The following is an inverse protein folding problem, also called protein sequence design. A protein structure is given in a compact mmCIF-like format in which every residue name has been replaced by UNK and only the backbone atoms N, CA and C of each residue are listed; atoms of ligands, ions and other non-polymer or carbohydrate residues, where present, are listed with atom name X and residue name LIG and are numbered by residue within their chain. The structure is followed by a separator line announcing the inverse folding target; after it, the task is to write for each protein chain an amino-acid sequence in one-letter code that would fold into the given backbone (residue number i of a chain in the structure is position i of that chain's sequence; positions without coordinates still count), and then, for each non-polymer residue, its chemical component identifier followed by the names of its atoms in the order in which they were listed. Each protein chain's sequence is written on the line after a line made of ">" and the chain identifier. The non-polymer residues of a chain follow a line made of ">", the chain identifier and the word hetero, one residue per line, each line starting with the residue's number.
data_IF_473293475793
#
_entry.id   IF_473293475793
#
_cell.length_a   1.000
_cell.length_b   1.000
_cell.length_c   1.000
_cell.angle_alpha   90.00
_cell.angle_beta   90.00
_cell.angle_gamma   90.00
#
_symmetry.space_group_name_H-M   'P 1'
#
loop_
_entity.id
_entity.type
_entity.pdbx_description
1 polymer ?
#
# COMPACT_ATOMS: atom_id res chain seq x y z
N UNK A 1 -44.36 41.11 39.08
CA UNK A 1 -44.44 40.00 37.88
C UNK A 1 -44.03 40.71 36.64
N UNK A 2 -43.02 40.44 36.23
CA UNK A 2 -42.41 40.51 34.92
C UNK A 2 -41.49 39.49 34.63
N UNK A 3 -42.29 38.47 33.75
CA UNK A 3 -41.40 37.13 34.02
C UNK A 3 -40.62 37.14 32.86
N UNK A 4 -39.25 36.23 32.89
CA UNK A 4 -38.54 35.71 32.32
C UNK A 4 -38.47 35.50 30.83
N UNK A 5 -38.32 34.99 29.47
CA UNK A 5 -38.53 34.17 28.95
C UNK A 5 -36.87 33.83 28.26
N UNK A 6 -36.58 33.11 28.53
CA UNK A 6 -35.28 32.13 27.49
C UNK A 6 -35.81 31.52 26.23
N UNK A 7 -34.98 31.88 25.34
CA UNK A 7 -35.70 31.53 23.63
C UNK A 7 -34.16 30.11 23.63
N UNK A 8 -34.97 29.44 24.25
CA UNK A 8 -34.12 27.69 23.50
C UNK A 8 -34.00 27.71 21.54
N UNK A 9 -32.77 27.43 21.13
CA UNK A 9 -32.61 27.25 20.09
C UNK A 9 -32.44 25.77 19.67
N UNK A 10 -33.63 25.19 20.11
CA UNK A 10 -32.99 23.34 19.81
C UNK A 10 -32.64 23.45 18.02
N UNK A 11 -31.40 23.05 18.03
CA UNK A 11 -30.89 22.85 16.43
C UNK A 11 -31.04 21.02 16.32
N UNK A 12 -31.94 20.89 15.51
CA UNK A 12 -32.67 19.34 14.77
C UNK A 12 -30.66 18.76 14.96
N UNK A 13 -31.42 17.56 15.44
CA UNK A 13 -30.62 16.71 15.50
C UNK A 13 -30.49 15.73 14.49
N UNK A 14 -30.25 16.24 13.36
CA UNK A 14 -30.86 14.88 12.06
C UNK A 14 -29.90 13.09 12.39
N UNK A 15 -31.05 12.45 12.66
CA UNK A 15 -30.24 11.24 12.86
C UNK A 15 -29.75 11.00 11.84
N UNK A 16 -28.77 10.68 11.27
CA UNK A 16 -28.13 9.83 10.03
C UNK A 16 -28.57 8.35 10.11
N UNK A 17 -29.49 8.01 9.59
CA UNK A 17 -29.97 6.13 9.45
C UNK A 17 -28.83 5.42 9.03
N UNK A 18 -28.50 5.12 9.35
CA UNK A 18 -27.31 3.70 10.10
C UNK A 18 -28.10 3.28 9.22
N UNK A 19 -28.37 2.45 7.56
CA UNK A 19 -28.43 1.30 7.02
C UNK A 19 -27.98 0.00 6.92
N UNK A 20 -28.69 -1.04 6.73
CA UNK A 20 -28.29 -2.25 7.28
C UNK A 20 -27.27 -2.92 6.58
N UNK A 21 -26.33 -2.29 7.66
CA UNK A 21 -24.98 -2.80 7.58
C UNK A 21 -24.79 -4.18 7.20
N UNK A 22 -24.57 -4.71 6.29
CA UNK A 22 -24.46 -6.18 6.35
C UNK A 22 -23.10 -6.44 7.12
N UNK A 23 -23.41 -7.40 8.44
CA UNK A 23 -22.52 -7.89 9.29
C UNK A 23 -21.36 -9.10 8.64
N UNK A 24 -20.48 -8.63 7.87
CA UNK A 24 -19.25 -10.10 8.19
C UNK A 24 -19.08 -10.57 8.97
N UNK A 25 -18.91 -11.74 8.66
CA UNK A 25 -18.25 -12.99 10.28
C UNK A 25 -16.94 -12.85 9.36
N UNK A 26 -16.45 -12.33 10.73
CA UNK A 26 -14.66 -12.03 9.82
C UNK A 26 -14.25 -13.91 10.03
N UNK A 27 -14.44 -14.30 11.00
CA UNK A 27 -14.17 -15.86 11.55
C UNK A 27 -14.00 -16.22 10.52
N UNK A 28 -14.97 -16.40 9.40
CA UNK A 28 -14.46 -16.97 7.86
C UNK A 28 -13.23 -16.84 7.23
N UNK A 29 -13.03 -15.16 7.21
CA UNK A 29 -11.96 -14.78 6.51
C UNK A 29 -10.40 -15.24 7.29
N UNK A 30 -10.74 -15.24 9.15
CA UNK A 30 -9.23 -15.31 9.70
C UNK A 30 -9.02 -16.23 9.57
N UNK A 31 -7.69 -17.12 9.57
CA UNK A 31 -7.24 -18.10 9.41
C UNK A 31 -7.39 -19.44 10.41
N UNK A 32 -7.27 -20.36 11.03
CA UNK A 32 -7.45 -21.51 11.93
C UNK A 32 -6.33 -21.04 13.14
N UNK A 33 -5.27 -20.31 12.32
CA UNK A 33 -3.89 -20.17 13.54
C UNK A 33 -4.45 -18.40 14.67
N UNK A 34 -4.51 -17.65 13.44
CA UNK A 34 -5.23 -16.57 13.99
C UNK A 34 -6.26 -16.23 14.72
N UNK A 35 -7.36 -17.48 14.61
CA UNK A 35 -8.41 -17.48 15.82
C UNK A 35 -8.33 -17.84 16.61
N UNK A 36 -6.67 -18.53 17.14
CA UNK A 36 -6.43 -19.11 18.82
C UNK A 36 -5.61 -17.90 19.08
N UNK A 37 -4.82 -16.67 18.54
CA UNK A 37 -4.06 -15.61 19.28
C UNK A 37 -5.06 -14.71 20.40
N UNK A 38 -4.57 -14.80 21.19
CA UNK A 38 -5.00 -13.93 22.63
C UNK A 38 -4.33 -12.88 22.75
N UNK A 39 -4.78 -11.89 23.29
CA UNK A 39 -3.47 -10.80 23.21
C UNK A 39 -2.93 -10.63 24.71
N UNK A 40 -1.91 -10.59 24.52
CA UNK A 40 -0.52 -10.50 25.87
C UNK A 40 -1.36 -9.50 27.01
N UNK A 41 -1.38 -10.47 28.46
CA UNK A 41 -1.60 -9.85 29.48
C UNK A 41 -0.81 -8.56 29.69
N UNK A 42 0.28 -9.15 29.64
CA UNK A 42 1.54 -7.69 29.73
C UNK A 42 1.10 -6.55 28.79
N UNK A 43 0.64 -6.47 27.72
CA UNK A 43 0.16 -5.79 26.65
C UNK A 43 -1.56 -5.10 27.35
N UNK A 44 -2.49 -5.76 27.80
CA UNK A 44 -3.41 -5.29 28.60
C UNK A 44 -2.83 -4.70 29.66
N UNK A 45 -2.20 -4.86 30.85
CA UNK A 45 -1.50 -4.54 31.99
C UNK A 45 -0.86 -3.00 31.03
N UNK A 46 -0.38 -2.79 29.90
CA UNK A 46 0.48 -1.53 29.27
C UNK A 46 -0.64 -0.90 28.88
N UNK A 47 -1.50 -1.20 28.55
CA UNK A 47 -2.73 -0.50 27.94
C UNK A 47 -3.54 0.33 29.04
N UNK A 48 -4.00 -0.52 29.79
CA UNK A 48 -4.09 -0.04 31.25
C UNK A 48 -3.69 1.30 31.82
N UNK A 49 -2.23 0.98 32.23
CA UNK A 49 -1.28 1.97 32.67
C UNK A 49 -1.09 3.12 31.77
N UNK A 50 -1.13 3.21 30.80
CA UNK A 50 -1.21 4.33 29.77
C UNK A 50 -2.95 5.12 29.72
N UNK A 51 -3.53 4.69 30.02
CA UNK A 51 -4.99 5.29 30.33
C UNK A 51 -4.82 5.73 31.75
N UNK A 52 -4.10 5.55 32.24
CA UNK A 52 -4.32 6.28 34.07
C UNK A 52 -3.89 7.82 34.11
N UNK A 53 -4.53 8.37 34.98
CA UNK A 53 -3.74 9.91 34.95
C UNK A 53 -2.06 10.15 35.08
N UNK A 54 -1.77 11.35 35.59
CA UNK A 54 -0.97 11.62 35.61
C UNK A 54 -0.24 11.28 37.12
N UNK A 55 1.14 11.09 37.36
CA UNK A 55 1.69 10.64 38.65
C UNK A 55 1.29 9.12 38.94
N UNK A 56 0.96 8.66 38.11
CA UNK A 56 1.09 7.15 37.74
C UNK A 56 2.48 6.21 37.65
N UNK A 57 2.09 5.33 38.58
CA UNK A 57 4.06 4.56 39.20
C UNK A 57 3.78 3.26 38.78
N UNK A 58 5.15 3.18 37.62
CA UNK A 58 5.18 1.72 37.25
C UNK A 58 6.51 0.70 37.75
N UNK A 59 5.66 -0.33 38.28
CA UNK A 59 6.83 -1.23 39.19
C UNK A 59 6.17 -2.79 38.12
N UNK A 60 5.35 -3.02 37.05
CA UNK A 60 4.76 -4.09 36.70
C UNK A 60 5.55 -4.48 35.72
N UNK A 61 5.56 -3.59 34.58
CA UNK A 61 6.16 -3.47 33.10
C UNK A 61 7.87 -3.02 33.14
N UNK A 62 8.43 -3.99 32.79
CA UNK A 62 9.69 -4.25 32.43
C UNK A 62 10.44 -3.13 31.45
N UNK A 63 9.58 -1.82 31.29
CA UNK A 63 10.07 -0.69 30.42
C UNK A 63 11.78 -0.01 31.07
N UNK A 64 12.48 0.15 30.45
CA UNK A 64 13.55 0.56 31.14
C UNK A 64 13.54 1.92 31.33
N UNK A 65 14.50 2.50 32.00
CA UNK A 65 14.59 3.97 32.62
C UNK A 65 14.69 4.71 31.62
N UNK A 66 14.05 5.97 31.33
CA UNK A 66 14.58 6.85 30.05
C UNK A 66 15.85 7.62 30.37
N UNK A 67 16.02 7.68 31.62
CA UNK A 67 17.25 8.44 31.99
C UNK A 67 18.50 7.63 31.37
N UNK A 68 18.69 6.88 31.34
CA UNK A 68 19.67 5.91 30.35
C UNK A 68 19.72 5.50 29.37
N UNK A 69 18.79 6.31 28.54
CA UNK A 69 19.08 6.27 27.09
C UNK A 69 19.83 7.20 26.51
N UNK A 70 20.86 7.02 25.05
CA UNK A 70 22.16 7.77 25.03
C UNK A 70 21.90 9.17 24.56
N UNK A 71 20.60 9.58 24.29
CA UNK A 71 20.15 10.35 23.09
C UNK A 71 19.50 11.44 23.93
N UNK A 72 20.08 13.08 24.26
CA UNK A 72 19.71 14.28 24.86
C UNK A 72 18.74 14.77 23.75
N UNK A 73 19.06 14.61 22.64
CA UNK A 73 17.88 15.21 21.76
C UNK A 73 18.22 14.85 20.27
N UNK A 74 17.42 14.83 19.49
CA UNK A 74 17.80 14.39 18.17
C UNK A 74 17.45 15.88 16.73
N UNK A 75 18.09 16.22 15.85
CA UNK A 75 18.05 17.21 15.38
C UNK A 75 18.06 16.73 13.34
N UNK A 76 16.78 17.02 13.11
CA UNK A 76 16.49 16.95 11.77
C UNK A 76 16.02 17.99 10.85
N UNK A 77 17.14 18.35 9.84
CA UNK A 77 17.16 19.39 9.28
C UNK A 77 16.57 18.84 7.87
N UNK A 78 15.43 19.66 7.16
CA UNK A 78 15.17 19.67 5.91
C UNK A 78 15.43 20.27 4.89
N UNK A 79 14.91 19.77 3.39
CA UNK A 79 15.99 20.85 2.24
C UNK A 79 15.28 21.91 1.70
N UNK A 80 14.20 22.33 3.05
CA UNK A 80 13.71 23.59 2.92
C UNK A 80 14.25 24.46 3.77
N UNK A 81 15.44 24.22 4.42
CA UNK A 81 16.06 24.73 5.67
C UNK A 81 15.10 24.54 7.27
N UNK A 82 13.87 23.95 7.03
CA UNK A 82 13.19 23.84 8.74
C UNK A 82 14.28 22.79 9.02
N UNK A 83 14.01 22.74 10.88
CA UNK A 83 13.83 21.44 11.43
C UNK A 83 13.56 21.35 12.55
N UNK A 84 13.55 19.79 12.88
CA UNK A 84 12.49 19.21 13.81
C UNK A 84 13.41 18.85 14.64
N UNK A 85 13.18 19.53 15.74
CA UNK A 85 14.10 18.94 17.49
C UNK A 85 13.68 18.08 18.45
N UNK A 86 13.27 16.96 18.51
CA UNK A 86 13.28 16.21 19.32
C UNK A 86 14.18 15.96 20.94
N UNK A 87 13.57 16.23 22.22
CA UNK A 87 13.79 16.38 23.01
C UNK A 87 12.74 15.99 24.39
N UNK A 88 13.40 15.83 25.45
CA UNK A 88 12.53 15.27 26.99
C UNK A 88 11.15 14.73 26.55
N UNK A 89 10.49 14.62 27.12
CA UNK A 89 9.05 14.05 27.07
C UNK A 89 8.88 12.99 25.54
N UNK A 90 9.19 13.72 24.61
CA UNK A 90 9.13 13.68 23.26
C UNK A 90 9.86 12.50 22.78
N UNK A 91 10.90 12.72 22.90
CA UNK A 91 12.32 12.01 22.73
C UNK A 91 12.15 10.68 23.24
N UNK A 92 12.36 10.61 24.39
CA UNK A 92 11.70 9.27 25.63
C UNK A 92 10.40 8.55 24.92
N UNK A 93 9.57 8.96 24.82
CA UNK A 93 8.34 8.65 24.51
C UNK A 93 8.76 7.90 22.94
N UNK A 94 9.57 8.35 21.93
CA UNK A 94 9.99 7.84 20.84
C UNK A 94 10.79 7.08 20.94
N UNK A 95 11.74 6.96 21.66
CA UNK A 95 12.64 5.86 22.32
C UNK A 95 12.10 4.62 23.16
N UNK A 96 11.33 4.63 23.87
CA UNK A 96 10.61 3.69 24.42
C UNK A 96 9.82 2.66 24.11
N UNK A 97 9.52 1.39 24.76
CA UNK A 97 8.47 0.77 24.01
C UNK A 97 7.33 1.10 23.96
N UNK A 98 6.30 1.08 22.86
CA UNK A 98 5.27 1.13 22.67
C UNK A 98 3.96 0.52 22.63
N UNK A 99 2.65 0.81 22.69
CA UNK A 99 1.58 0.02 22.22
C UNK A 99 1.79 -0.22 21.11
N UNK A 100 1.27 -1.92 20.48
CA UNK A 100 1.32 -2.80 18.67
C UNK A 100 0.24 -1.99 18.06
N UNK A 101 -0.63 -0.69 18.78
CA UNK A 101 -1.36 -0.11 17.94
C UNK A 101 -0.82 0.56 17.52
N UNK A 102 0.28 1.52 18.16
CA UNK A 102 1.23 1.98 17.49
C UNK A 102 0.97 3.43 18.57
N UNK A 103 1.90 4.75 18.55
CA UNK A 103 1.84 6.05 18.93
C UNK A 103 0.53 6.41 19.10
N UNK A 104 -0.40 6.57 19.93
CA UNK A 104 -1.87 7.06 19.89
C UNK A 104 -2.12 8.17 19.32
N UNK A 105 -0.90 9.40 19.22
CA UNK A 105 -0.92 11.07 18.78
C UNK A 105 -1.35 10.64 16.95
N UNK A 106 0.02 9.58 16.98
CA UNK A 106 0.48 9.71 15.36
C UNK A 106 -0.95 8.50 14.99
N UNK A 107 -1.75 7.46 15.53
CA UNK A 107 -2.50 7.24 15.40
C UNK A 107 -3.76 7.81 14.95
N UNK A 108 -4.38 8.50 15.80
CA UNK A 108 -5.00 9.86 16.05
C UNK A 108 -4.77 10.13 14.99
N UNK A 109 -3.72 10.97 14.07
CA UNK A 109 -3.88 11.68 13.06
C UNK A 109 -3.34 10.80 11.72
N UNK A 110 -3.17 9.70 11.42
CA UNK A 110 -3.62 8.79 10.36
C UNK A 110 -4.92 8.65 10.70
N UNK A 111 -5.66 8.22 11.14
CA UNK A 111 -7.10 8.63 11.13
C UNK A 111 -7.51 9.92 10.48
N UNK A 112 -7.35 11.12 10.84
CA UNK A 112 -7.63 11.96 10.25
C UNK A 112 -7.53 11.91 8.97
N UNK A 113 -5.90 11.56 8.87
CA UNK A 113 -5.31 11.73 7.31
C UNK A 113 -6.42 10.82 6.43
N UNK A 114 -6.92 9.32 7.08
CA UNK A 114 -7.93 9.01 6.33
C UNK A 114 -9.03 9.11 5.71
N UNK A 115 -9.42 9.96 6.58
CA UNK A 115 -11.14 10.55 6.82
C UNK A 115 -10.55 11.64 5.88
N UNK A 116 -9.84 12.62 5.69
CA UNK A 116 -9.52 13.90 4.31
C UNK A 116 -9.53 13.03 2.86
N UNK A 117 -8.41 11.89 3.06
CA UNK A 117 -8.14 12.13 1.39
C UNK A 117 -9.06 10.91 1.05
N UNK A 118 -10.22 9.61 1.87
CA UNK A 118 -10.61 8.77 1.66
C UNK A 118 -12.25 9.17 2.00
N UNK A 119 -12.50 9.75 2.22
CA UNK A 119 -13.65 10.47 3.24
C UNK A 119 -14.35 9.50 4.42
N UNK A 120 -14.73 10.28 5.20
CA UNK A 120 -15.52 9.43 6.70
C UNK A 120 -16.18 8.09 5.75
N UNK A 121 -15.71 6.98 6.18
CA UNK A 121 -16.00 5.96 6.07
C UNK A 121 -17.65 6.07 6.63
N UNK A 122 -18.82 5.11 5.99
CA UNK A 122 -20.00 4.77 5.99
C UNK A 122 -20.40 3.71 7.30
N UNK A 123 -19.36 3.43 7.62
CA UNK A 123 -19.08 2.40 8.76
C UNK A 123 -17.78 2.94 10.08
N UNK A 124 -18.10 3.21 11.27
CA UNK A 124 -17.39 3.54 11.81
C UNK A 124 -16.57 2.66 13.11
N UNK A 125 -16.67 0.98 12.01
CA UNK A 125 -15.94 -0.12 13.46
C UNK A 125 -15.35 -0.48 12.42
N UNK A 126 -13.55 0.67 12.16
CA UNK A 126 -12.14 0.47 11.36
C UNK A 126 -11.36 1.33 12.58
N UNK A 127 -10.49 0.17 12.33
CA UNK A 127 -9.11 1.09 13.12
C UNK A 127 -8.06 1.61 12.01
N UNK A 128 -6.77 2.26 12.13
CA UNK A 128 -5.55 2.39 11.75
C UNK A 128 -4.37 1.51 12.63
N UNK A 129 -3.64 0.61 12.14
CA UNK A 129 -2.56 0.32 12.29
C UNK A 129 -1.07 0.93 12.16
N UNK A 130 0.12 1.15 12.34
CA UNK A 130 1.37 1.23 11.72
C UNK A 130 2.03 0.01 11.60
N UNK A 131 3.00 0.02 11.06
CA UNK A 131 3.29 -0.77 10.03
C UNK A 131 5.00 -0.76 9.48
N UNK A 132 5.79 -1.28 9.94
CA UNK A 132 7.44 -1.43 9.03
C UNK A 132 7.49 -1.03 7.88
N UNK A 133 6.02 -0.19 6.76
CA UNK A 133 5.83 -0.34 5.47
C UNK A 133 5.03 -1.59 5.17
N UNK A 134 4.36 -1.15 3.58
CA UNK A 134 3.42 -1.95 2.75
C UNK A 134 4.06 -3.57 3.01
N UNK A 135 4.87 -3.91 2.95
CA UNK A 135 5.39 -5.15 2.48
C UNK A 135 5.28 -5.84 4.39
N UNK A 136 5.77 -5.44 5.40
CA UNK A 136 5.20 -5.96 6.60
C UNK A 136 3.76 -6.03 6.72
N UNK A 137 2.91 -4.93 6.00
CA UNK A 137 1.20 -4.99 6.54
C UNK A 137 1.20 -6.52 5.32
N UNK A 138 1.11 -6.28 4.16
CA UNK A 138 0.73 -7.63 3.15
C UNK A 138 1.14 -8.71 4.09
N UNK A 139 2.18 -9.09 4.32
CA UNK A 139 2.55 -10.48 5.41
C UNK A 139 1.82 -10.88 6.35
N UNK A 140 1.58 -9.72 7.41
CA UNK A 140 0.40 -9.43 8.40
C UNK A 140 -0.83 -9.76 7.79
N UNK A 141 -0.75 -9.11 7.22
CA UNK A 141 -2.85 -9.57 6.78
C UNK A 141 -2.28 -10.90 6.19
N UNK A 142 -1.67 -11.75 4.90
CA UNK A 142 -1.95 -13.06 4.53
C UNK A 142 -1.63 -13.83 6.03
N UNK A 143 -0.57 -13.43 6.93
CA UNK A 143 -0.65 -14.74 8.05
C UNK A 143 -1.71 -14.46 8.61
N UNK A 144 -2.40 -13.42 8.96
CA UNK A 144 -4.01 -13.05 9.23
C UNK A 144 -5.11 -14.34 8.68
N UNK A 145 -4.92 -13.91 7.94
CA UNK A 145 -6.09 -14.20 6.73
C UNK A 145 -6.16 -15.90 6.04
N UNK A 146 -4.80 -16.07 5.52
CA UNK A 146 -4.88 -17.07 4.75
C UNK A 146 -3.69 -18.12 5.59
N UNK A 147 -4.58 -19.50 5.35
CA UNK A 147 -3.98 -20.81 5.56
C UNK A 147 -3.56 -21.80 4.12
N UNK A 148 -3.07 -22.59 3.99
CA UNK A 148 -2.92 -23.88 3.20
C UNK A 148 -4.45 -23.77 2.65
N UNK A 149 -4.04 -24.45 1.15
CA UNK A 149 -5.41 -24.75 0.32
C UNK A 149 -6.67 -23.73 0.04
N UNK A 150 -6.34 -22.03 0.58
CA UNK A 150 -6.76 -21.50 0.76
C UNK A 150 -6.62 -20.70 -1.02
N UNK A 151 -7.42 -19.77 -1.33
CA UNK A 151 -7.52 -18.93 -2.84
C UNK A 151 -7.69 -17.98 -2.39
N UNK A 152 -6.79 -17.19 -3.46
CA UNK A 152 -6.37 -15.75 -3.46
C UNK A 152 -6.40 -15.18 -4.70
N UNK A 153 -7.06 -14.00 -5.40
CA UNK A 153 -7.15 -13.46 -6.76
C UNK A 153 -5.85 -12.20 -6.52
N UNK A 154 -5.27 -12.98 -7.43
CA UNK A 154 -3.72 -11.67 -7.61
C UNK A 154 -3.38 -10.88 -8.38
N UNK A 155 -3.72 -9.82 -8.81
CA UNK A 155 -2.82 -8.94 -10.73
C UNK A 155 -2.10 -9.83 -10.84
N UNK A 156 -1.70 -9.92 -12.19
CA UNK A 156 -0.49 -10.63 -13.15
C UNK A 156 -0.46 -9.49 -14.25
N UNK A 157 1.11 -9.14 -14.68
CA UNK A 157 1.96 -8.90 -13.67
C UNK A 157 1.41 -8.63 -12.14
N UNK A 158 2.44 -9.41 -11.06
CA UNK A 158 2.76 -8.51 -9.93
C UNK A 158 3.54 -7.91 -9.25
N UNK A 159 4.02 -7.65 -7.80
CA UNK A 159 4.78 -7.26 -7.38
C UNK A 159 5.57 -8.38 -6.80
N UNK A 160 7.06 -9.05 -6.83
CA UNK A 160 7.64 -9.85 -6.43
C UNK A 160 7.38 -10.44 -4.98
N UNK A 161 7.26 -9.39 -4.31
CA UNK A 161 7.31 -9.24 -2.97
C UNK A 161 5.91 -10.05 -2.43
N UNK A 162 5.07 -9.88 -3.36
CA UNK A 162 3.11 -10.61 -2.61
C UNK A 162 3.59 -12.09 -3.21
N UNK A 163 4.23 -12.03 -4.56
CA UNK A 163 4.38 -13.83 -5.33
C UNK A 163 5.74 -14.20 -4.06
N UNK A 164 6.44 -13.84 -3.25
CA UNK A 164 7.72 -14.07 -2.21
C UNK A 164 6.88 -14.49 -1.14
N UNK A 165 6.15 -14.09 -0.77
CA UNK A 165 4.84 -14.00 0.64
C UNK A 165 4.13 -15.64 0.25
N UNK A 166 3.03 -15.90 -1.20
CA UNK A 166 2.22 -16.43 -1.29
C UNK A 166 3.15 -18.12 -2.14
N UNK A 167 4.11 -17.90 -2.70
CA UNK A 167 4.43 -19.02 -3.13
C UNK A 167 4.45 -20.02 -2.22
N UNK A 168 5.79 -19.98 -1.21
CA UNK A 168 5.65 -20.67 0.11
C UNK A 168 4.23 -21.49 0.40
N UNK A 169 2.96 -20.87 0.19
CA UNK A 169 2.08 -21.11 1.46
C UNK A 169 1.20 -22.36 0.69
N UNK A 170 1.31 -22.90 -0.85
CA UNK A 170 0.19 -23.96 -0.58
C UNK A 170 -1.20 -23.41 -0.78
N UNK A 171 -1.24 -22.34 -1.68
CA UNK A 171 -2.37 -21.22 -2.05
C UNK A 171 -2.98 -20.85 -3.39
N UNK A 172 -3.68 -21.55 -4.01
CA UNK A 172 -4.49 -21.15 -5.48
C UNK A 172 -4.38 -19.72 -5.71
N UNK A 173 -3.65 -19.49 -6.50
CA UNK A 173 -3.53 -18.26 -7.51
C UNK A 173 -4.52 -17.94 -8.27
N UNK A 174 -5.79 -17.04 -8.30
CA UNK A 174 -6.50 -16.78 -9.51
C UNK A 174 -5.84 -15.63 -10.07
N UNK A 175 -5.78 -15.95 -11.77
CA UNK A 175 -5.10 -14.10 -12.00
C UNK A 175 -6.38 -12.97 -12.24
N UNK A 176 -5.72 -12.07 -11.96
CA UNK A 176 -6.76 -10.69 -11.97
C UNK A 176 -5.65 -10.18 -13.63
N UNK A 177 -5.79 -10.30 -14.92
CA UNK A 177 -4.58 -9.85 -15.64
C UNK A 177 -4.99 -8.25 -15.72
N UNK A 178 -3.39 -7.78 -15.60
CA UNK A 178 -2.97 -5.96 -15.73
C UNK A 178 -2.62 -5.73 -16.51
N UNK A 179 -2.21 -5.82 -17.85
CA UNK A 179 -1.10 -5.53 -18.50
C UNK A 179 -1.63 -4.66 -19.76
N UNK A 180 -0.89 -4.82 -20.71
CA UNK A 180 -1.19 -3.55 -21.76
C UNK A 180 -2.64 -3.77 -22.59
N UNK A 181 -3.00 -4.80 -21.97
CA UNK A 181 -4.44 -5.19 -22.78
C UNK A 181 -5.45 -4.29 -21.67
N UNK A 182 -5.73 -3.86 -20.65
CA UNK A 182 -5.93 -3.54 -19.63
C UNK A 182 -6.66 -4.00 -18.57
N UNK A 183 -7.43 -3.93 -17.68
CA UNK A 183 -7.79 -4.85 -16.28
C UNK A 183 -8.70 -6.07 -17.14
N UNK A 184 -8.45 -7.38 -17.02
CA UNK A 184 -9.43 -8.26 -17.91
C UNK A 184 -9.97 -8.56 -16.64
N UNK A 185 -11.16 -7.85 -16.08
CA UNK A 185 -12.26 -8.26 -15.01
C UNK A 185 -13.44 -8.75 -15.85
N UNK A 186 -13.62 -8.88 -16.76
CA UNK A 186 -15.05 -10.39 -17.54
C UNK A 186 -14.05 -11.91 -17.44
N UNK A 187 -12.94 -11.91 -17.78
CA UNK A 187 -11.73 -13.34 -17.43
C UNK A 187 -12.38 -13.82 -15.96
N UNK A 188 -12.05 -12.52 -14.85
CA UNK A 188 -12.34 -12.75 -13.81
C UNK A 188 -13.47 -13.39 -13.35
N UNK A 189 -14.81 -12.33 -14.23
CA UNK A 189 -15.69 -12.91 -13.64
C UNK A 189 -16.39 -14.23 -14.13
N UNK A 190 -15.77 -14.60 -15.17
CA UNK A 190 -16.47 -16.16 -15.70
C UNK A 190 -15.12 -17.56 -14.84
N UNK A 191 -14.18 -16.87 -14.33
CA UNK A 191 -13.92 -18.06 -13.44
C UNK A 191 -14.30 -18.05 -11.75
N UNK A 192 -15.28 -16.77 -11.56
CA UNK A 192 -15.79 -16.67 -10.48
C UNK A 192 -16.88 -17.58 -10.49
N UNK A 193 -17.17 -17.30 -11.49
CA UNK A 193 -19.21 -17.94 -12.25
C UNK A 193 -19.12 -19.54 -12.16
N UNK A 194 -17.78 -19.85 -12.97
CA UNK A 194 -17.68 -21.38 -12.94
C UNK A 194 -17.43 -21.59 -11.62
N UNK A 195 -16.34 -21.23 -10.82
CA UNK A 195 -16.16 -22.06 -9.50
C UNK A 195 -17.00 -22.38 -8.44
N UNK A 196 -17.77 -21.25 -8.59
CA UNK A 196 -19.10 -21.14 -7.80
C UNK A 196 -20.28 -22.16 -8.18
N UNK A 197 -20.42 -22.27 -9.35
CA UNK A 197 -21.18 -23.61 -10.30
C UNK A 197 -20.91 -25.31 -9.90
N UNK A 198 -19.28 -24.98 -10.03
CA UNK A 198 -18.88 -26.20 -9.76
C UNK A 198 -18.12 -26.59 -8.39
N UNK A 199 -18.57 -25.80 -6.99
CA UNK A 199 -19.07 -26.03 -5.58
C UNK A 199 -17.30 -25.99 -5.67
N UNK A 200 -15.85 -25.07 -6.18
CA UNK A 200 -15.09 -25.11 -6.11
C UNK A 200 -14.46 -23.90 -4.68
N UNK A 201 -13.80 -23.95 -3.98
CA UNK A 201 -13.29 -22.91 -3.11
C UNK A 201 -13.43 -21.36 -3.90
N UNK A 202 -14.20 -20.84 -3.11
CA UNK A 202 -13.95 -19.18 -3.42
C UNK A 202 -12.68 -18.16 -2.56
N UNK A 203 -12.58 -17.58 -3.28
CA UNK A 203 -10.98 -16.65 -2.88
C UNK A 203 -11.45 -16.27 -1.37
N UNK A 204 -10.61 -15.95 -0.52
CA UNK A 204 -10.81 -15.40 0.35
C UNK A 204 -10.33 -14.05 0.85
N UNK A 205 -9.56 -13.51 -0.44
CA UNK A 205 -8.58 -12.09 -0.35
C UNK A 205 -8.42 -12.40 -2.42
N UNK A 206 -8.40 -10.69 -2.51
CA UNK A 206 -8.20 -9.82 -3.93
C UNK A 206 -6.89 -8.83 -3.35
N UNK A 207 -5.80 -9.37 -3.92
CA UNK A 207 -4.45 -8.07 -3.56
C UNK A 207 -4.40 -7.56 -5.10
N UNK A 208 -4.13 -6.33 -4.97
CA UNK A 208 -4.57 -5.29 -6.03
C UNK A 208 -3.44 -3.93 -6.02
N UNK A 209 -2.93 -3.62 -6.21
CA UNK A 209 -2.01 -1.99 -6.51
C UNK A 209 -3.14 -1.50 -7.50
N UNK A 210 -3.84 -0.61 -6.84
CA UNK A 210 -5.01 0.58 -7.58
C UNK A 210 -4.28 1.11 -8.49
N UNK A 211 -3.24 1.83 -8.24
CA UNK A 211 -2.73 3.16 -8.76
C UNK A 211 -0.99 2.99 -9.17
N UNK A 212 -1.16 3.04 -10.89
CA UNK A 212 0.64 2.88 -11.18
C UNK A 212 1.30 1.52 -10.95
N UNK A 213 0.26 0.78 -10.71
CA UNK A 213 0.93 -0.91 -10.30
C UNK A 213 2.06 -1.29 -10.67
N UNK A 214 2.39 -2.24 -10.06
CA UNK A 214 3.95 -2.75 -10.22
C UNK A 214 4.24 -4.06 -10.77
N UNK A 215 4.19 -4.28 -11.77
CA UNK A 215 5.14 -3.59 -12.63
C UNK A 215 4.16 -2.82 -14.32
N UNK A 216 3.22 -2.70 -14.11
CA UNK A 216 2.28 -2.66 -15.74
C UNK A 216 2.62 -1.22 -15.65
N UNK A 217 2.59 -0.19 -14.71
CA UNK A 217 2.23 0.92 -14.39
C UNK A 217 0.82 1.86 -14.57
N UNK A 218 -0.05 0.47 -14.38
CA UNK A 218 -1.77 0.39 -14.68
C UNK A 218 -2.15 1.03 -13.31
N UNK A 219 -2.72 1.75 -13.51
CA UNK A 219 -4.05 2.61 -12.68
C UNK A 219 -5.62 1.98 -13.29
N UNK A 220 -6.20 1.25 -11.71
CA UNK A 220 -7.67 0.59 -11.68
C UNK A 220 -8.58 1.84 -11.64
N UNK A 221 -9.28 1.94 -13.04
CA UNK A 221 -10.25 3.33 -13.53
C UNK A 221 -11.48 3.20 -12.16
N UNK A 222 -12.19 4.04 -12.17
CA UNK A 222 -13.05 3.64 -10.84
C UNK A 222 -14.36 3.07 -11.14
N UNK A 223 -14.66 2.55 -12.41
CA UNK A 223 -15.80 1.49 -12.72
C UNK A 223 -15.06 0.59 -13.03
N UNK A 224 -13.69 0.12 -12.81
CA UNK A 224 -13.04 -1.17 -12.90
C UNK A 224 -13.18 -1.43 -11.16
N UNK A 225 -12.71 -0.62 -10.16
CA UNK A 225 -13.17 -0.38 -8.98
C UNK A 225 -14.56 -0.76 -8.72
N UNK A 226 -15.24 -0.60 -8.98
CA UNK A 226 -16.78 -0.71 -8.64
C UNK A 226 -17.06 -2.34 -9.15
N UNK A 227 -16.45 -2.23 -10.20
CA UNK A 227 -17.27 -4.01 -10.95
C UNK A 227 -16.27 -5.08 -9.89
N UNK A 228 -14.85 -4.72 -9.50
CA UNK A 228 -14.56 -5.59 -8.87
C UNK A 228 -14.89 -5.78 -7.17
N UNK A 229 -15.30 -4.40 -6.45
CA UNK A 229 -15.88 -4.36 -5.37
C UNK A 229 -17.51 -5.55 -5.42
N UNK A 230 -18.36 -5.04 -6.49
CA UNK A 230 -19.23 -5.69 -6.56
C UNK A 230 -18.62 -7.34 -6.85
N UNK A 231 -18.24 -8.36 -7.44
CA UNK A 231 -17.72 -9.19 -7.19
C UNK A 231 -17.07 -9.55 -5.70
N UNK A 232 -16.55 -9.19 -5.01
CA UNK A 232 -16.26 -9.30 -3.93
C UNK A 232 -17.35 -8.92 -3.02
N UNK A 233 -18.44 -8.55 -3.25
CA UNK A 233 -19.92 -8.63 -2.46
C UNK A 233 -20.48 -9.76 -2.96
N UNK A 234 -20.50 -9.79 -4.19
CA UNK A 234 -21.63 -11.10 -4.82
C UNK A 234 -20.83 -12.07 -4.45
N UNK A 235 -19.52 -12.45 -4.21
CA UNK A 235 -18.21 -13.99 -3.77
C UNK A 235 -17.82 -14.01 -2.44
N UNK A 236 -18.39 -12.98 -1.70
CA UNK A 236 -17.78 -12.78 -0.41
C UNK A 236 -16.24 -12.92 -0.11
N UNK A 237 -15.27 -12.14 -0.88
CA UNK A 237 -13.97 -12.24 -0.32
C UNK A 237 -13.62 -10.25 -0.54
N UNK A 238 -12.41 -10.26 0.63
CA UNK A 238 -11.82 -9.09 1.22
C UNK A 238 -11.28 -8.48 -0.05
N UNK A 239 -11.05 -7.26 -0.21
CA UNK A 239 -10.14 -6.89 -0.85
C UNK A 239 -9.42 -5.94 -0.18
N UNK A 240 -7.03 -6.41 -0.30
CA UNK A 240 -6.71 -6.02 -0.03
C UNK A 240 -5.97 -4.94 -1.13
N UNK A 241 -5.75 -3.70 -0.86
CA UNK A 241 -5.63 -2.52 -1.58
C UNK A 241 -4.15 -2.27 -0.96
N UNK A 242 -3.13 -2.34 -1.71
CA UNK A 242 -1.59 -2.07 -1.70
C UNK A 242 -1.27 -0.84 -2.52
N UNK A 243 -1.94 0.63 -1.55
CA UNK A 243 -1.52 1.49 -3.01
C UNK A 243 -0.11 2.38 -2.39
N UNK A 244 1.03 2.03 -2.72
CA UNK A 244 2.03 3.19 -2.31
C UNK A 244 2.17 4.20 -3.17
N UNK A 245 1.51 4.30 -4.66
CA UNK A 245 1.73 5.40 -5.56
C UNK A 245 0.58 6.13 -5.33
N UNK A 246 -0.42 6.18 -4.26
CA UNK A 246 -1.76 6.85 -4.43
C UNK A 246 -1.10 8.31 -4.60
N UNK A 247 -0.45 9.03 -4.41
CA UNK A 247 -0.50 10.15 -4.18
C UNK A 247 0.45 10.54 -5.37
N UNK A 248 1.43 10.00 -5.93
CA UNK A 248 2.18 9.72 -7.25
C UNK A 248 1.17 9.55 -8.72
N UNK A 249 -0.07 9.92 -8.28
CA UNK A 249 -1.03 9.80 -9.92
C UNK A 249 -0.76 11.36 -10.63
N UNK A 250 -0.60 11.56 -11.74
CA UNK A 250 -0.59 12.28 -12.71
C UNK A 250 -1.30 13.81 -13.26
N UNK A 251 -2.64 12.55 -12.76
CA UNK A 251 -4.22 13.20 -12.35
C UNK A 251 -4.47 14.22 -11.47
N UNK A 252 -4.61 15.53 -12.13
CA UNK A 252 -5.49 16.47 -10.93
C UNK A 252 -6.45 16.23 -10.25
N UNK A 253 -7.46 15.12 -10.21
CA UNK A 253 -8.05 14.50 -9.66
C UNK A 253 -7.43 13.20 -9.38
N UNK A 254 -7.43 13.16 -7.74
CA UNK A 254 -6.66 12.01 -7.20
C UNK A 254 -7.78 10.87 -7.27
N UNK A 255 -7.72 9.68 -7.45
CA UNK A 255 -8.18 8.55 -7.82
C UNK A 255 -8.88 8.29 -6.46
N UNK A 256 -10.47 7.57 -6.83
CA UNK A 256 -10.96 7.07 -6.35
C UNK A 256 -10.69 5.49 -5.28
N UNK A 257 -9.97 5.53 -3.99
CA UNK A 257 -9.46 4.31 -3.46
C UNK A 257 -10.79 2.94 -3.39
N UNK A 258 -10.58 1.81 -3.53
CA UNK A 258 -11.45 0.92 -2.76
C UNK A 258 -11.92 0.96 -1.14
N UNK A 259 -11.38 1.84 -0.27
CA UNK A 259 -11.84 2.31 0.85
C UNK A 259 -12.84 3.38 0.73
N UNK A 260 -12.54 4.25 0.08
CA UNK A 260 -13.77 5.35 -0.37
C UNK A 260 -15.00 5.09 -0.71
N UNK A 261 -15.37 3.59 -1.22
CA UNK A 261 -16.34 2.66 -1.93
C UNK A 261 -16.51 1.59 -0.64
N UNK A 262 -16.26 1.41 0.31
CA UNK A 262 -16.68 0.19 1.03
C UNK A 262 -17.90 0.56 1.81
N UNK A 263 -18.66 0.11 1.31
CA UNK A 263 -20.52 0.06 2.15
C UNK A 263 -19.98 -1.10 2.68
N UNK A 264 -19.38 -2.12 2.85
CA UNK A 264 -19.50 -3.80 3.62
C UNK A 264 -18.81 -4.02 4.47
N UNK A 265 -17.73 -3.02 4.74
CA UNK A 265 -16.20 -3.24 5.49
C UNK A 265 -15.90 -4.23 4.98
N UNK A 266 -15.57 -4.69 4.00
CA UNK A 266 -14.54 -5.54 3.01
C UNK A 266 -12.98 -5.41 2.44
N UNK A 267 -12.55 -3.73 2.76
CA UNK A 267 -11.68 -3.07 2.53
C UNK A 267 -10.51 -3.27 3.56
N UNK A 268 -9.59 -3.52 3.09
CA UNK A 268 -8.17 -3.55 4.17
C UNK A 268 -6.98 -2.61 2.65
N UNK A 269 -7.17 -1.34 3.58
CA UNK A 269 -6.00 -0.27 2.90
C UNK A 269 -4.39 -0.19 3.02
N UNK A 270 -3.57 -0.78 2.34
CA UNK A 270 -2.57 0.23 2.28
C UNK A 270 -1.78 1.50 2.01
N UNK A 271 -1.21 1.67 3.39
CA UNK A 271 -0.43 3.31 2.66
C UNK A 271 0.78 3.04 3.16
N UNK A 272 2.15 3.92 2.57
CA UNK A 272 3.65 4.24 2.79
C UNK A 272 4.32 5.17 2.57
N UNK A 273 4.47 6.11 3.84
CA UNK A 273 5.53 7.04 3.36
C UNK A 273 6.75 6.63 2.38
N UNK A 274 6.74 5.37 1.85
CA UNK A 274 8.48 4.80 1.07
C UNK A 274 8.46 5.90 -0.16
N UNK A 275 7.62 5.95 -1.09
CA UNK A 275 7.19 6.78 -2.11
C UNK A 275 7.12 8.19 -2.07
N UNK A 276 6.98 8.52 -1.15
CA UNK A 276 6.36 10.36 -0.96
C UNK A 276 7.46 11.48 0.22
N UNK A 277 8.01 10.27 1.31
CA UNK A 277 9.14 10.64 2.09
C UNK A 277 10.23 10.35 1.86
N UNK A 278 10.40 9.00 2.45
CA UNK A 278 11.51 8.36 2.23
C UNK A 278 10.92 6.34 2.74
N UNK A 279 11.82 5.68 2.00
CA UNK A 279 11.65 4.36 2.18
C UNK A 279 12.55 3.64 3.56
N UNK A 280 13.44 4.44 3.77
CA UNK A 280 14.24 3.85 5.14
C UNK A 280 13.54 4.18 6.28
N UNK A 281 12.71 4.91 6.43
CA UNK A 281 11.81 5.14 7.64
C UNK A 281 11.36 3.92 8.16
N UNK A 282 10.94 3.55 7.01
CA UNK A 282 10.01 1.74 7.34
C UNK A 282 8.95 2.10 7.99
N UNK A 283 8.19 3.30 7.51
CA UNK A 283 6.85 3.68 7.95
C UNK A 283 5.72 3.35 6.86
N UNK A 284 4.91 2.52 7.47
CA UNK A 284 3.40 2.56 6.44
C UNK A 284 2.43 2.46 7.53
N UNK A 285 1.11 1.81 7.13
CA UNK A 285 -0.06 1.69 7.84
C UNK A 285 -0.86 1.37 7.14
N UNK A 286 -1.50 0.42 8.06
CA UNK A 286 -3.34 -0.15 7.28
C UNK A 286 -4.61 0.25 8.36
N UNK A 287 -5.49 0.38 7.56
CA UNK A 287 -6.80 0.91 7.57
C UNK A 287 -7.73 -0.01 7.41
N UNK A 288 -8.65 -0.71 7.99
CA UNK A 288 -9.70 -1.64 7.92
C UNK A 288 -10.54 -1.83 8.68
N UNK A 289 -11.31 -2.71 8.90
CA UNK A 289 -12.21 -3.55 9.86
C UNK A 289 -11.30 -3.75 10.92
N UNK A 290 -12.11 -3.38 12.25
CA UNK A 290 -11.83 -3.51 13.70
C UNK A 290 -10.92 -4.70 13.76
N UNK A 291 -12.25 -5.85 13.79
CA UNK A 291 -11.90 -7.21 13.72
C UNK A 291 -10.51 -8.31 13.23
N UNK A 292 -10.13 -7.55 12.06
CA UNK A 292 -9.12 -7.77 11.32
C UNK A 292 -7.46 -7.61 12.01
N UNK A 293 -8.00 -5.97 12.02
CA UNK A 293 -6.87 -5.32 12.25
C UNK A 293 -6.44 -5.74 14.18
N UNK A 294 -7.24 -6.53 14.99
CA UNK A 294 -7.05 -6.69 16.03
C UNK A 294 -6.37 -8.09 15.74
N UNK A 295 -6.48 -9.11 15.32
CA UNK A 295 -6.07 -10.14 15.01
C UNK A 295 -4.44 -9.40 14.28
N UNK A 296 -4.07 -9.24 13.53
CA UNK A 296 -2.65 -8.84 13.31
C UNK A 296 -2.40 -7.85 14.29
N UNK A 297 -3.08 -7.45 15.49
CA UNK A 297 -2.21 -6.43 16.30
C UNK A 297 -1.37 -7.89 17.00
N UNK A 298 -2.40 -9.12 17.42
CA UNK A 298 -1.48 -9.78 18.23
C UNK A 298 -0.45 -10.40 17.45
N UNK A 299 -0.65 -10.64 16.11
CA UNK A 299 0.61 -11.04 15.25
C UNK A 299 1.44 -9.91 15.46
N UNK A 300 1.35 -9.01 15.50
CA UNK A 300 2.56 -7.88 15.89
C UNK A 300 3.18 -7.88 17.38
N UNK A 301 2.58 -7.98 18.11
CA UNK A 301 2.83 -8.75 19.97
C UNK A 301 3.60 -9.81 19.61
N UNK A 302 3.81 -10.81 18.93
CA UNK A 302 4.50 -12.03 19.11
C UNK A 302 5.49 -11.92 17.89
N UNK A 303 5.68 -10.30 16.75
CA UNK A 303 7.17 -10.66 16.11
C UNK A 303 7.25 -8.97 16.00
N UNK A 304 7.02 -8.29 15.24
CA UNK A 304 7.92 -6.79 15.66
C UNK A 304 6.91 -5.93 16.50
N UNK A 305 6.21 -5.78 17.40
CA UNK A 305 5.87 -5.15 18.26
C UNK A 305 4.89 -4.05 17.79
N UNK A 306 5.42 -3.01 17.04
CA UNK A 306 5.21 -2.14 16.36
C UNK A 306 6.74 -1.46 15.45
N UNK A 307 6.01 -0.42 14.59
CA UNK A 307 7.31 0.26 13.44
C UNK A 307 7.96 1.28 14.89
N UNK A 308 9.45 1.29 14.16
CA UNK A 308 10.68 2.42 14.78
C UNK A 308 9.33 3.44 15.81
N UNK A 309 9.40 3.59 16.85
CA UNK A 309 9.07 4.67 17.48
C UNK A 309 9.63 5.86 17.27
N UNK A 310 11.02 6.16 16.79
CA UNK A 310 11.47 7.41 16.48
C UNK A 310 10.76 7.85 14.90
N UNK A 311 10.70 6.62 14.08
CA UNK A 311 10.24 6.84 12.49
C UNK A 311 8.85 7.36 12.56
N UNK A 312 7.53 6.95 13.67
CA UNK A 312 7.04 7.44 13.97
C UNK A 312 6.45 8.79 14.34
N UNK A 313 7.44 9.28 15.37
CA UNK A 313 7.46 10.88 15.59
C UNK A 313 8.27 11.48 14.69
N UNK A 314 8.85 11.37 14.44
CA UNK A 314 9.77 12.06 13.02
C UNK A 314 8.82 12.11 12.04
N UNK A 315 7.74 11.36 11.28
CA UNK A 315 6.82 11.57 10.57
C UNK A 315 5.62 12.47 11.61
N UNK A 316 5.06 12.43 12.57
CA UNK A 316 4.26 12.89 12.82
C UNK A 316 4.50 14.32 13.09
N UNK A 317 5.80 14.59 13.82
CA UNK A 317 6.03 15.65 13.75
C UNK A 317 6.35 17.14 12.46
N UNK A 318 7.11 16.29 11.39
CA UNK A 318 6.79 16.58 10.02
C UNK A 318 5.60 16.95 9.33
N UNK A 319 4.42 16.19 9.56
CA UNK A 319 3.32 16.56 9.26
C UNK A 319 2.57 17.53 9.96
N UNK A 320 2.97 17.32 11.27
CA UNK A 320 1.90 18.78 12.36
C UNK A 320 2.86 20.33 11.54
N UNK A 321 4.10 19.95 11.52
CA UNK A 321 5.15 21.20 10.82
C UNK A 321 4.47 21.84 9.36
N UNK A 322 4.18 20.90 8.28
CA UNK A 322 3.99 20.86 7.42
C UNK A 322 2.40 21.18 6.78
N UNK A 323 1.58 20.70 7.98
CA UNK A 323 0.32 20.81 7.81
C UNK A 323 -0.50 19.76 6.65
N UNK A 324 -1.61 20.11 6.22
CA UNK A 324 -1.87 19.73 4.93
C UNK A 324 -1.33 20.52 3.85
N UNK A 325 -1.16 21.60 3.67
CA UNK A 325 -0.89 22.52 2.54
C UNK A 325 0.31 22.24 2.63
N UNK A 326 1.67 22.12 3.25
CA UNK A 326 3.40 21.68 3.30
C UNK A 326 3.01 20.39 2.96
N UNK A 327 2.21 19.29 3.14
CA UNK A 327 2.30 18.12 2.74
C UNK A 327 1.61 18.03 1.13
N UNK A 328 0.86 18.83 0.61
CA UNK A 328 0.50 18.37 -0.53
C UNK A 328 1.31 19.13 -1.59
N UNK A 329 2.15 20.36 -1.04
CA UNK A 329 3.22 21.12 -1.90
C UNK A 329 4.51 20.05 -1.79
N UNK A 330 5.00 19.34 -1.13
CA UNK A 330 5.57 18.20 -0.93
C UNK A 330 5.41 17.10 -2.13
N UNK A 331 4.16 17.24 -1.76
CA UNK A 331 3.68 15.87 -2.94
C UNK A 331 3.08 15.93 -4.10
N UNK A 332 3.10 17.56 -4.48
CA UNK A 332 3.30 17.95 -5.79
C UNK A 332 4.60 18.40 -6.26
N UNK A 333 5.92 18.72 -5.81
CA UNK A 333 7.11 18.36 -6.13
C UNK A 333 7.30 17.16 -6.38
N UNK A 334 7.29 15.99 -5.56
CA UNK A 334 7.38 14.56 -6.13
C UNK A 334 6.77 14.14 -7.17
N UNK A 335 5.54 14.72 -7.27
CA UNK A 335 4.44 14.25 -8.87
C UNK A 335 5.48 14.78 -9.86
N UNK A 336 5.34 16.24 -9.93
CA UNK A 336 6.03 17.07 -11.02
C UNK A 336 7.22 16.10 -11.61
N UNK A 337 8.18 15.97 -10.49
CA UNK A 337 9.51 15.22 -10.82
C UNK A 337 9.30 14.21 -11.38
N UNK A 338 8.11 13.25 -11.03
CA UNK A 338 8.28 11.78 -11.74
C UNK A 338 7.37 12.21 -13.11
N UNK A 339 6.74 13.09 -13.31
CA UNK A 339 5.69 13.24 -14.31
C UNK A 339 7.00 13.29 -15.65
N UNK A 340 7.99 14.97 -14.71
CA UNK A 340 9.44 15.14 -16.07
C UNK A 340 9.98 13.87 -16.71
N UNK A 341 10.34 12.88 -16.07
CA UNK A 341 10.85 11.57 -16.30
C UNK A 341 10.21 11.04 -16.97
N UNK A 342 9.44 10.58 -16.96
CA UNK A 342 7.96 9.90 -17.62
C UNK A 342 8.23 10.21 -19.08
N UNK A 343 7.90 11.58 -19.11
CA UNK A 343 7.64 12.73 -20.50
C UNK A 343 9.30 12.52 -21.32
N UNK A 344 10.48 12.50 -20.58
CA UNK A 344 11.37 12.48 -20.87
C UNK A 344 11.59 11.04 -21.76
N UNK A 345 11.01 10.36 -20.90
CA UNK A 345 11.50 8.64 -21.37
C UNK A 345 10.51 8.18 -22.42
N UNK A 346 9.14 8.85 -22.47
CA UNK A 346 8.35 8.57 -23.42
C UNK A 346 8.36 8.95 -24.83
N UNK A 347 9.10 10.79 -24.82
CA UNK A 347 9.56 11.14 -26.01
C UNK A 347 10.69 10.40 -26.88
N UNK A 348 11.86 9.74 -25.45
CA UNK A 348 13.05 8.87 -26.39
C UNK A 348 12.30 7.45 -26.85
N UNK A 349 11.10 7.37 -26.02
CA UNK A 349 10.74 5.98 -26.65
C UNK A 349 10.01 5.95 -28.02
N UNK A 350 9.04 6.96 -27.99
CA UNK A 350 8.91 7.17 -29.72
C UNK A 350 9.92 7.74 -30.71
N UNK A 351 11.03 8.28 -29.93
CA UNK A 351 11.86 8.49 -31.13
C UNK A 351 12.88 7.16 -31.56
N UNK A 352 13.35 6.07 -30.80
CA UNK A 352 13.82 5.48 -30.83
C UNK A 352 13.09 3.95 -30.83
N UNK A 353 12.27 3.80 -30.24
CA UNK A 353 11.74 2.47 -30.13
C UNK A 353 10.17 2.02 -31.12
N UNK A 354 9.74 3.19 -31.38
CA UNK A 354 8.73 3.04 -32.25
C UNK A 354 8.22 1.88 -32.92
N UNK A 355 7.95 0.73 -32.98
CA UNK A 355 7.74 0.03 -34.30
C UNK A 355 8.05 -1.00 -33.20
N UNK A 356 8.72 -1.01 -32.63
CA UNK A 356 9.87 -2.19 -31.51
C UNK A 356 9.07 -2.59 -30.57
N UNK A 357 8.09 -2.11 -29.92
CA UNK A 357 7.64 -2.01 -28.39
C UNK A 357 5.94 -1.74 -28.84
N UNK A 358 5.32 -2.23 -27.55
CA UNK A 358 4.00 -1.99 -27.39
C UNK A 358 3.76 -1.81 -25.51
N UNK A 359 3.04 -0.59 -25.69
CA UNK A 359 2.69 -0.23 -24.02
C UNK A 359 1.49 0.80 -23.63
N UNK A 360 1.35 1.01 -22.75
CA UNK A 360 0.19 1.53 -22.33
C UNK A 360 1.12 3.20 -21.46
N UNK A 361 0.91 4.49 -21.75
CA UNK A 361 1.31 5.43 -21.25
C UNK A 361 1.11 5.51 -19.66
N UNK A 362 1.95 5.22 -18.47
CA UNK A 362 1.83 5.27 -16.90
C UNK A 362 0.87 7.21 -16.30
N UNK A 363 -0.21 6.56 -15.92
CA UNK A 363 -1.12 7.71 -15.26
C UNK A 363 -0.62 8.09 -13.88
N UNK A 364 0.30 7.11 -13.09
CA UNK A 364 0.77 7.54 -12.14
C UNK A 364 2.03 6.68 -11.71
N UNK A 365 2.81 6.65 -10.88
CA UNK A 365 3.74 5.65 -10.11
C UNK A 365 5.03 6.08 -11.07
N UNK A 366 6.16 4.98 -10.89
CA UNK A 366 7.52 5.41 -11.62
C UNK A 366 7.61 4.11 -12.50
N UNK A 367 7.19 3.47 -13.02
CA UNK A 367 7.13 2.09 -13.89
C UNK A 367 6.26 2.20 -14.81
N UNK A 368 7.26 1.58 -16.48
CA UNK A 368 6.71 1.66 -17.47
C UNK A 368 7.25 0.29 -18.32
N UNK A 369 5.92 -0.43 -18.27
CA UNK A 369 5.99 -2.04 -18.70
C UNK A 369 5.77 -2.17 -20.31
N UNK A 370 6.68 -2.61 -20.81
CA UNK A 370 7.15 -2.49 -22.08
C UNK A 370 7.04 -3.96 -22.63
N UNK A 371 5.66 -4.26 -24.07
CA UNK A 371 6.12 -5.51 -24.80
C UNK A 371 6.90 -5.56 -25.72
N UNK A 372 7.85 -5.93 -26.03
CA UNK A 372 9.18 -6.21 -27.25
C UNK A 372 8.43 -6.84 -28.41
N UNK A 373 8.39 -6.52 -29.19
CA UNK A 373 8.04 -7.29 -30.24
C UNK A 373 8.56 -8.56 -30.98
N UNK A 374 9.83 -8.23 -31.21
CA UNK A 374 11.09 -8.98 -31.60
C UNK A 374 11.64 -10.30 -30.49
N UNK A 375 11.51 -9.46 -29.66
CA UNK A 375 12.08 -10.49 -28.54
C UNK A 375 10.98 -11.17 -28.31
N UNK A 376 11.13 -12.44 -27.78
CA UNK A 376 10.45 -13.76 -27.17
C UNK A 376 10.74 -14.00 -25.82
N UNK A 377 11.96 -14.07 -25.49
CA UNK A 377 12.69 -14.26 -24.31
C UNK A 377 13.23 -12.90 -23.64
N UNK A 378 12.70 -11.97 -22.48
CA UNK A 378 13.12 -10.89 -21.68
C UNK A 378 13.93 -11.65 -20.94
N UNK A 379 14.48 -12.72 -20.15
CA UNK A 379 15.85 -12.86 -19.32
C UNK A 379 16.81 -12.55 -20.81
N UNK A 380 17.07 -13.80 -21.54
CA UNK A 380 17.86 -13.24 -22.09
C UNK A 380 18.41 -11.87 -23.14
N UNK A 381 17.14 -10.88 -23.46
CA UNK A 381 17.02 -9.91 -23.60
C UNK A 381 18.37 -8.84 -22.33
N UNK A 382 17.68 -8.95 -21.48
CA UNK A 382 18.30 -8.04 -20.39
C UNK A 382 19.65 -8.50 -19.92
N UNK A 383 20.15 -10.08 -19.80
CA UNK A 383 20.91 -10.24 -20.04
C UNK A 383 22.32 -9.17 -21.29
N UNK A 384 21.71 -9.48 -22.06
CA UNK A 384 22.51 -8.57 -23.67
C UNK A 384 21.82 -6.81 -22.90
N UNK A 385 21.21 -6.64 -22.60
CA UNK A 385 21.24 -5.28 -21.84
C UNK A 385 22.42 -4.79 -20.45
N UNK A 386 22.46 -5.89 -20.01
CA UNK A 386 23.55 -5.88 -18.96
C UNK A 386 25.22 -5.49 -19.37
N UNK A 387 25.27 -6.27 -20.50
CA UNK A 387 26.46 -6.52 -21.09
C UNK A 387 27.04 -4.79 -21.22
N UNK A 388 25.82 -4.29 -21.86
CA UNK A 388 25.70 -2.71 -22.32
C UNK A 388 25.71 -2.01 -21.13
N UNK A 389 25.81 -2.51 -20.10
CA UNK A 389 25.61 -1.82 -18.62
C UNK A 389 24.77 -1.18 -18.30
N UNK A 390 23.23 -1.67 -19.10
CA UNK A 390 22.03 -1.18 -18.91
C UNK A 390 21.53 -2.31 -17.77
N UNK A 391 20.81 -1.96 -16.89
CA UNK A 391 20.01 -2.60 -15.72
C UNK A 391 18.48 -2.36 -16.35
N UNK A 392 17.75 -3.70 -16.29
CA UNK A 392 16.34 -3.04 -17.10
C UNK A 392 15.70 -4.86 -16.12
N UNK A 393 14.49 -4.73 -15.66
CA UNK A 393 14.23 -6.00 -14.47
C UNK A 393 13.43 -6.78 -15.67
N UNK A 394 13.63 -8.01 -16.11
CA UNK A 394 13.05 -8.56 -16.94
C UNK A 394 11.43 -9.24 -16.39
N UNK A 395 10.51 -9.15 -17.28
CA UNK A 395 9.06 -9.67 -17.37
C UNK A 395 8.72 -10.63 -16.48
N UNK A 396 9.64 -11.79 -16.46
CA UNK A 396 9.01 -13.21 -15.69
C UNK A 396 9.09 -12.91 -14.16
N UNK A 397 10.09 -12.19 -13.53
CA UNK A 397 10.02 -11.44 -12.05
C UNK A 397 8.86 -11.49 -11.67
N UNK A 398 7.95 -10.67 -12.34
CA UNK A 398 6.14 -11.04 -12.00
C UNK A 398 5.31 -11.52 -12.20
N UNK A 399 5.95 -13.10 -12.59
CA UNK A 399 4.69 -14.09 -12.90
C UNK A 399 4.89 -14.79 -11.67
N UNK A 400 3.63 -15.36 -11.59
CA UNK A 400 3.95 -16.86 -10.74
C UNK A 400 4.62 -17.81 -11.18
N UNK A 401 4.61 -18.30 -12.42
CA UNK A 401 4.90 -19.29 -13.42
C UNK A 401 6.84 -18.64 -13.05
N UNK A 402 7.48 -19.86 -12.31
CA UNK A 402 9.33 -19.66 -12.35
C UNK A 402 9.34 -19.84 -13.75
N UNK A 403 10.46 -19.05 -14.36
CA UNK A 403 11.01 -18.88 -15.87
C UNK A 403 9.85 -19.04 -16.60
N UNK A 404 8.98 -18.16 -16.97
CA UNK A 404 7.61 -18.01 -17.32
C UNK A 404 8.68 -17.17 -18.65
N UNK A 405 8.53 -17.96 -20.14
CA UNK A 405 9.10 -17.06 -21.08
C UNK A 405 8.26 -15.83 -21.19
N UNK A 406 8.58 -14.53 -21.06
CA UNK A 406 7.63 -13.41 -21.66
C UNK A 406 8.63 -12.65 -22.35
N UNK A 407 8.00 -11.29 -23.40
CA UNK A 407 8.68 -11.25 -24.10
C UNK A 407 8.44 -9.05 -23.83
N UNK A 408 8.26 -9.28 -22.11
CA UNK A 408 7.92 -7.87 -21.44
C UNK A 408 9.22 -7.63 -20.65
N UNK A 409 8.87 -6.77 -20.52
CA UNK A 409 10.28 -5.75 -19.62
C UNK A 409 9.76 -4.47 -18.83
N UNK A 410 10.30 -4.36 -17.73
CA UNK A 410 10.13 -3.00 -16.95
C UNK A 410 11.59 -2.17 -16.49
N UNK A 411 10.41 -0.84 -16.67
CA UNK A 411 12.03 -0.04 -16.58
C UNK A 411 11.03 0.96 -15.82
N UNK A 412 11.91 1.55 -14.91
CA UNK A 412 12.06 2.72 -14.11
C UNK A 412 12.71 4.10 -14.47
N UNK A 413 11.60 5.20 -13.97
CA UNK A 413 12.09 6.52 -14.71
C UNK A 413 11.97 7.12 -13.11
N UNK A 414 12.46 6.51 -12.04
CA UNK A 414 13.00 6.85 -10.61
C UNK A 414 14.00 7.03 -10.05
N UNK A 415 14.85 7.13 -10.90
CA UNK A 415 16.48 7.11 -9.95
C UNK A 415 17.56 7.89 -11.78
N UNK A 416 16.51 7.56 -12.59
CA UNK A 416 17.81 7.88 -13.53
C UNK A 416 17.85 9.51 -14.34
N UNK A 417 19.02 9.63 -14.38
CA UNK A 417 19.22 11.14 -14.83
C UNK A 417 18.45 11.34 -15.94
N UNK A 418 18.06 12.68 -16.05
CA UNK A 418 17.19 12.77 -17.18
C UNK A 418 18.36 13.09 -18.93
N UNK A 419 19.42 13.41 -18.83
CA UNK A 419 20.33 13.13 -19.74
C UNK A 419 21.13 11.66 -20.16
N UNK A 420 20.62 10.78 -19.26
CA UNK A 420 20.95 9.33 -19.73
C UNK A 420 19.91 8.48 -20.63
N UNK A 421 18.70 9.11 -20.04
CA UNK A 421 17.28 9.14 -20.71
C UNK A 421 17.57 8.36 -22.11
N UNK A 422 18.21 9.14 -22.83
CA UNK A 422 18.17 8.94 -24.70
C UNK A 422 18.72 8.22 -25.00
N UNK A 423 20.11 7.98 -24.03
CA UNK A 423 21.21 7.03 -24.41
C UNK A 423 20.58 5.64 -24.13
N UNK A 424 20.13 5.49 -23.00
CA UNK A 424 19.29 3.88 -22.59
C UNK A 424 18.20 3.47 -23.52
N UNK A 425 17.60 4.27 -23.61
CA UNK A 425 16.34 4.38 -24.82
C UNK A 425 16.89 3.64 -26.18
N UNK A 426 17.80 4.80 -26.89
CA UNK A 426 18.35 4.40 -28.09
C UNK A 426 19.25 2.77 -28.04
N UNK A 427 20.25 2.68 -27.26
CA UNK A 427 20.69 1.39 -26.79
C UNK A 427 19.88 0.08 -26.50
N UNK A 428 18.64 0.22 -26.13
CA UNK A 428 17.76 -0.56 -26.37
C UNK A 428 17.23 -1.02 -27.65
N UNK A 429 16.97 0.47 -28.37
CA UNK A 429 16.05 -0.04 -29.64
C UNK A 429 17.64 -0.78 -30.37
N UNK A 430 18.78 -0.40 -30.45
CA UNK A 430 19.79 -1.19 -31.23
C UNK A 430 19.69 -2.40 -31.31
N UNK A 431 19.66 -3.01 -29.81
CA UNK A 431 20.06 -4.55 -29.17
C UNK A 431 18.59 -5.15 -29.85
N UNK A 432 17.77 -4.63 -29.84
CA UNK A 432 16.04 -5.16 -30.39
C UNK A 432 16.33 -5.69 -31.84
N UNK A 433 16.84 -4.20 -32.32
CA UNK A 433 16.84 -4.56 -34.45
C UNK A 433 17.89 -4.88 -34.15
N UNK A 434 19.09 -5.57 -33.66
CA UNK A 434 20.21 -6.85 -33.68
C UNK A 434 19.35 -8.21 -33.39
N UNK A 435 18.67 -8.27 -32.58
CA UNK A 435 17.73 -9.50 -32.10
C UNK A 435 16.58 -9.92 -33.29
N UNK A 436 15.77 -8.73 -34.04
CA UNK A 436 15.16 -8.47 -35.19
C UNK A 436 15.92 -9.27 -36.59
N UNK A 437 17.01 -8.84 -36.91
CA UNK A 437 18.17 -9.31 -37.95
C UNK A 437 18.25 -10.50 -37.98
N UNK A 438 18.81 -11.09 -36.74
CA UNK A 438 19.11 -12.26 -36.66
C UNK A 438 17.88 -13.44 -36.90
N UNK A 439 17.04 -13.41 -36.69
CA UNK A 439 16.08 -13.47 -37.01
C UNK A 439 15.15 -13.89 -38.02
N UNK A 440 15.50 -12.96 -39.30
CA UNK A 440 15.34 -12.98 -40.50
C UNK A 440 16.45 -13.93 -41.42
#
# INVERSE_FOLDING_TARGET
>A
MVGHNHSNNQCARNTINDGPVTNLDYNFFINSASRRYRQSPLREIADIFDSLPEGKVNIALGFPNAATFAFQNINVTLKNGLSLTLKGVTLNKALQYGSSQGNSDFVNWLKQFQDRFHGPLVWKAYDVIPSSGSQEAISLIVSTILESDDVVIIQTPTYPGVLSLLKPKNIEMIPLHTDIEGVQIESLRQILKERSISGKSMPKLIIVNSTGGNPSGITISEKEKKDIYQLACKYNFLILEDDPYYFLSYSDDIPKSFLSMDSERRVLRLDSFSKIVSPGLRLGFVTGPKEVLEKMICHLQSSSIHPSGLSQVIIHELMKQWQHNGFMQHVKEVKMFYQRNRDIMLQAIDTHLKGLVDYIVPSAGFFLWLRLKFIRDSKIFVQKCLENLILVTSGDAFYEQDDKMTSSIRLSFSAIDEDQIDHVISTLATLIREEMADKK
#
